data_IF_645153999480
#
_entry.id   IF_645153999480
#
_cell.length_a   1.000
_cell.length_b   1.000
_cell.length_c   1.000
_cell.angle_alpha   90.00
_cell.angle_beta   90.00
_cell.angle_gamma   90.00
#
_symmetry.space_group_name_H-M   'P 1'
#
loop_
_entity.id
_entity.type
_entity.pdbx_description
1 polymer ?
#
# COMPACT_ATOMS: atom_id res chain seq x y z
N UNK A 1 33.67 10.28 -9.45
CA UNK A 1 31.97 9.57 -9.69
C UNK A 1 31.74 10.21 -8.00
N UNK A 2 31.35 11.39 -8.25
CA UNK A 2 30.11 12.30 -7.74
C UNK A 2 29.70 11.45 -6.03
N UNK A 3 30.25 12.16 -5.11
CA UNK A 3 29.77 12.28 -3.47
C UNK A 3 28.37 13.09 -3.30
N UNK A 4 27.91 14.05 -4.96
CA UNK A 4 26.13 14.06 -4.91
C UNK A 4 24.81 12.83 -4.12
N UNK A 5 25.80 11.67 -4.77
CA UNK A 5 24.63 11.14 -4.36
C UNK A 5 24.20 10.17 -2.64
N UNK A 6 25.29 10.79 -1.51
CA UNK A 6 24.91 11.13 -0.04
C UNK A 6 24.45 11.58 0.58
N UNK A 7 23.55 12.62 0.06
CA UNK A 7 22.74 13.54 0.48
C UNK A 7 21.52 13.64 -0.02
N UNK A 8 21.25 13.02 -1.53
CA UNK A 8 20.15 13.75 -2.53
C UNK A 8 19.26 12.72 -1.52
N UNK A 9 17.99 14.32 -0.82
CA UNK A 9 16.77 13.52 -0.56
C UNK A 9 15.68 12.90 -1.73
N UNK A 10 14.85 11.83 -1.30
CA UNK A 10 14.29 11.20 -2.30
C UNK A 10 13.40 12.31 -2.88
N UNK A 11 13.15 11.92 -4.15
CA UNK A 11 11.76 12.87 -4.72
C UNK A 11 10.74 13.17 -4.17
N UNK A 12 10.21 14.20 -4.42
CA UNK A 12 8.79 14.52 -3.69
C UNK A 12 8.21 13.48 -3.90
N UNK A 13 7.82 13.12 -5.28
CA UNK A 13 6.85 11.80 -5.35
C UNK A 13 6.98 10.81 -4.31
N UNK A 14 8.15 10.23 -4.40
CA UNK A 14 8.77 9.19 -3.12
C UNK A 14 7.92 9.50 -1.83
N UNK A 15 8.20 10.74 -1.72
CA UNK A 15 7.88 10.46 -0.45
C UNK A 15 6.34 10.49 0.53
N UNK A 16 5.67 11.43 -1.40
CA UNK A 16 4.45 11.40 -1.37
C UNK A 16 3.83 10.39 -1.33
N UNK A 17 4.50 9.48 -2.00
CA UNK A 17 4.19 7.98 -2.11
C UNK A 17 3.98 7.11 -0.59
N UNK A 18 5.48 6.95 0.40
CA UNK A 18 5.29 6.36 1.56
C UNK A 18 4.72 6.66 2.29
N UNK A 19 3.90 8.46 2.53
CA UNK A 19 3.35 9.00 3.60
C UNK A 19 1.89 8.46 3.00
N UNK A 20 1.29 8.31 1.90
CA UNK A 20 0.26 7.86 1.38
C UNK A 20 0.13 6.46 1.39
N UNK A 21 1.33 5.42 1.34
CA UNK A 21 1.09 4.00 1.59
C UNK A 21 0.71 3.59 2.98
N UNK A 22 1.64 4.74 3.92
CA UNK A 22 1.52 4.44 5.50
C UNK A 22 0.14 5.05 6.04
N UNK A 23 -0.57 6.23 4.91
CA UNK A 23 -2.15 5.82 6.09
C UNK A 23 -3.05 5.18 4.81
N UNK A 24 -2.93 4.67 4.07
CA UNK A 24 -3.27 3.62 3.56
C UNK A 24 -3.52 1.61 3.99
N UNK A 25 -2.48 1.70 4.45
CA UNK A 25 -1.93 0.66 5.79
C UNK A 25 -3.12 0.78 6.88
N UNK A 26 -3.03 1.61 7.59
CA UNK A 26 -3.67 2.22 8.37
C UNK A 26 -5.03 2.04 8.14
N UNK A 27 -5.22 2.77 6.98
CA UNK A 27 -6.97 2.70 7.36
C UNK A 27 -7.54 1.33 6.72
N UNK A 28 -6.57 0.63 5.83
CA UNK A 28 -7.12 -1.02 5.96
C UNK A 28 -7.01 -1.69 6.75
N UNK A 29 -6.07 -1.08 7.89
CA UNK A 29 -5.86 -1.75 9.48
C UNK A 29 -7.16 -1.21 10.04
N UNK A 30 -7.83 -0.52 9.98
CA UNK A 30 -9.02 -0.21 10.96
C UNK A 30 -10.31 -1.11 10.89
N UNK A 31 -10.21 -1.38 9.48
CA UNK A 31 -11.25 -2.59 9.30
C UNK A 31 -11.27 -3.88 10.25
N UNK A 32 -9.86 -4.17 10.04
CA UNK A 32 -9.54 -5.32 11.37
C UNK A 32 -10.23 -5.24 12.72
N UNK A 33 -11.26 -4.19 13.04
CA UNK A 33 -11.69 -3.64 14.42
C UNK A 33 -12.92 -4.27 14.32
N UNK A 34 -13.48 -4.32 13.31
CA UNK A 34 -14.49 -5.33 13.52
C UNK A 34 -14.88 -6.52 14.26
N UNK A 35 -13.23 -7.16 14.32
CA UNK A 35 -13.51 -8.69 15.03
C UNK A 35 -13.88 -8.27 16.61
N UNK A 36 -13.61 -7.17 17.19
CA UNK A 36 -14.44 -7.14 18.49
C UNK A 36 -15.46 -7.16 18.54
N UNK A 37 -16.68 -7.86 18.12
CA UNK A 37 -17.56 -8.06 18.60
C UNK A 37 -18.19 -8.76 19.51
N UNK A 38 -19.34 -8.93 20.31
CA UNK A 38 -19.89 -9.88 20.91
C UNK A 38 -20.00 -11.47 20.56
N UNK A 39 -19.80 -12.29 20.98
CA UNK A 39 -20.29 -13.79 20.40
C UNK A 39 -18.82 -14.49 19.54
N UNK A 40 -17.73 -14.19 19.81
CA UNK A 40 -16.14 -14.75 19.62
C UNK A 40 -15.76 -14.51 21.12
N UNK A 41 -15.19 -16.00 21.09
CA UNK A 41 -13.98 -16.54 22.56
C UNK A 41 -12.83 -15.73 22.00
N UNK A 42 -11.77 -15.89 23.05
CA UNK A 42 -10.63 -14.99 23.24
C UNK A 42 -9.47 -15.36 22.25
N UNK A 43 -9.70 -16.77 21.78
CA UNK A 43 -8.84 -17.41 21.07
C UNK A 43 -9.50 -17.12 18.91
N UNK A 44 -10.89 -17.29 19.04
CA UNK A 44 -11.00 -16.83 18.06
C UNK A 44 -11.30 -15.08 17.31
N UNK A 45 -11.39 -14.83 18.25
CA UNK A 45 -11.02 -12.83 18.34
C UNK A 45 -9.45 -12.96 17.54
N UNK A 46 -8.62 -13.12 18.55
CA UNK A 46 -6.94 -13.35 17.72
C UNK A 46 -7.21 -13.66 16.53
N UNK A 47 -7.49 -14.84 16.41
CA UNK A 47 -7.57 -15.44 15.21
C UNK A 47 -7.74 -14.66 13.76
N UNK A 48 -9.40 -14.19 14.11
CA UNK A 48 -9.82 -13.18 13.28
C UNK A 48 -9.15 -11.80 12.59
N UNK A 49 -8.86 -11.31 14.35
CA UNK A 49 -7.58 -10.07 13.95
C UNK A 49 -6.72 -10.02 13.02
N UNK A 50 -5.79 -11.70 13.23
CA UNK A 50 -4.68 -11.76 12.53
C UNK A 50 -5.04 -11.70 11.30
N UNK A 51 -6.21 -12.60 11.01
CA UNK A 51 -7.13 -12.88 9.16
C UNK A 51 -7.07 -11.30 8.71
N UNK A 52 -7.63 -10.39 10.07
CA UNK A 52 -8.27 -9.02 8.64
C UNK A 52 -6.87 -8.31 8.63
N UNK A 53 -6.30 -8.06 9.54
CA UNK A 53 -5.07 -7.52 9.66
C UNK A 53 -4.21 -7.93 8.15
N UNK A 54 -4.48 -8.94 7.62
CA UNK A 54 -3.48 -9.58 6.25
C UNK A 54 -3.37 -8.95 5.12
N UNK A 55 -4.62 -8.13 4.62
CA UNK A 55 -4.31 -6.74 3.56
C UNK A 55 -3.89 -6.02 4.23
N UNK A 56 -3.31 -5.16 5.11
CA UNK A 56 -2.72 -3.63 5.91
C UNK A 56 -1.33 -4.82 5.56
N UNK A 57 -0.94 -5.68 6.35
CA UNK A 57 0.44 -5.72 6.39
C UNK A 57 0.86 -6.43 4.86
N UNK A 58 -0.09 -7.10 3.53
CA UNK A 58 0.90 -6.84 2.29
C UNK A 58 0.75 -5.46 1.79
N UNK A 59 0.15 -4.73 2.44
CA UNK A 59 0.95 -2.84 1.99
C UNK A 59 1.85 -2.77 2.39
N UNK A 60 2.32 -2.51 3.88
CA UNK A 60 3.27 -2.51 4.60
C UNK A 60 4.29 -2.97 4.12
N UNK A 61 4.11 -4.21 3.61
CA UNK A 61 5.17 -5.49 3.27
C UNK A 61 5.59 -4.99 1.46
N UNK A 62 4.49 -4.50 0.61
CA UNK A 62 5.11 -3.99 -0.75
C UNK A 62 5.67 -2.67 -0.58
N UNK A 63 5.26 -1.76 0.91
CA UNK A 63 5.81 -0.21 1.28
C UNK A 63 7.48 -0.85 1.22
N UNK A 64 7.86 -1.58 2.17
CA UNK A 64 8.95 -1.97 2.77
C UNK A 64 10.20 -2.55 1.40
N UNK A 65 9.31 -2.93 0.35
CA UNK A 65 10.12 -3.35 -0.66
C UNK A 65 10.31 -1.75 -1.29
N UNK A 66 9.08 -1.28 -1.60
CA UNK A 66 9.47 0.28 -2.21
C UNK A 66 10.49 1.03 -1.38
N UNK A 67 10.90 0.91 -0.51
CA UNK A 67 11.93 1.29 0.20
C UNK A 67 12.98 1.25 -0.47
N UNK A 68 13.36 -0.02 -0.93
CA UNK A 68 14.40 -0.18 -1.15
C UNK A 68 14.83 -0.16 -2.52
N UNK A 69 13.52 -0.43 -3.73
CA UNK A 69 13.31 -0.52 -4.93
C UNK A 69 11.87 0.33 -4.97
N UNK A 70 12.22 1.27 -5.33
CA UNK A 70 10.72 2.04 -5.86
C UNK A 70 9.86 1.86 -7.29
N UNK A 71 10.73 1.39 -8.14
CA UNK A 71 10.01 0.15 -9.36
C UNK A 71 9.68 -0.97 -8.56
N UNK A 72 9.98 -1.48 -8.28
CA UNK A 72 9.46 -2.93 -7.91
C UNK A 72 8.34 -2.93 -6.80
N UNK A 73 8.64 -2.00 -6.18
CA UNK A 73 7.28 -1.60 -5.19
C UNK A 73 5.94 -0.77 -5.60
N UNK A 74 6.09 0.03 -6.58
CA UNK A 74 5.13 0.55 -7.53
C UNK A 74 4.30 -0.30 -7.90
N UNK A 75 4.92 -1.33 -8.91
CA UNK A 75 4.65 -2.06 -10.12
C UNK A 75 3.38 -3.11 -8.67
N UNK A 76 4.29 -3.56 -7.61
CA UNK A 76 3.30 -4.29 -6.68
C UNK A 76 1.84 -3.75 -6.24
N UNK A 77 2.07 -2.39 -5.93
CA UNK A 77 0.90 -1.49 -5.59
C UNK A 77 -0.15 -1.38 -6.31
N UNK A 78 0.32 -1.23 -7.76
CA UNK A 78 -0.62 -1.10 -9.14
C UNK A 78 -0.53 -2.83 -9.55
N UNK A 79 -0.27 -3.91 -9.36
CA UNK A 79 -1.02 -5.19 -9.28
C UNK A 79 -2.15 -5.50 -8.44
N UNK A 80 -2.20 -5.05 -6.74
CA UNK A 80 -3.19 -5.23 -6.01
C UNK A 80 -3.82 -4.52 -6.41
N UNK A 81 -4.38 -3.30 -6.65
CA UNK A 81 -5.37 -2.81 -7.39
C UNK A 81 -5.83 -3.31 -8.19
N UNK A 82 -5.31 -3.70 -9.20
CA UNK A 82 -5.66 -4.41 -10.56
C UNK A 82 -6.48 -5.67 -10.30
N UNK A 83 -5.87 -6.28 -9.52
CA UNK A 83 -6.15 -8.15 -9.07
C UNK A 83 -7.24 -7.81 -8.14
N UNK A 84 -7.68 -6.56 -7.79
CA UNK A 84 -8.61 -6.40 -6.78
C UNK A 84 -10.23 -6.00 -8.03
N UNK A 85 -9.88 -5.29 -8.69
CA UNK A 85 -11.04 -5.00 -9.53
C UNK A 85 -10.93 -6.14 -10.61
N UNK A 86 -10.51 -6.86 -10.90
CA UNK A 86 -10.69 -8.09 -11.44
C UNK A 86 -11.18 -9.35 -10.48
N UNK A 87 -10.80 -9.39 -8.80
CA UNK A 87 -11.70 -10.50 -8.38
C UNK A 87 -12.84 -9.72 -7.69
N UNK A 88 -13.19 -8.47 -7.67
CA UNK A 88 -14.33 -7.90 -6.82
C UNK A 88 -15.53 -7.61 -7.50
N UNK A 89 -15.56 -8.27 -8.52
CA UNK A 89 -16.79 -7.76 -9.54
C UNK A 89 -17.81 -7.56 -9.19
N UNK A 90 -18.75 -6.90 -9.70
CA UNK A 90 -20.26 -6.18 -9.32
C UNK A 90 -20.07 -5.02 -8.02
N UNK A 91 -19.18 -4.34 -7.75
CA UNK A 91 -19.15 -3.69 -6.35
C UNK A 91 -19.49 -2.17 -7.04
N UNK A 92 -19.85 -1.10 -5.77
CA UNK A 92 -19.95 -0.50 -6.49
C UNK A 92 -18.59 1.03 -6.94
N UNK A 93 -18.83 1.55 -7.50
CA UNK A 93 -18.01 2.68 -7.94
C UNK A 93 -17.03 2.94 -6.75
N UNK A 94 -17.77 3.60 -5.64
CA UNK A 94 -16.93 4.03 -4.80
C UNK A 94 -15.67 3.17 -4.73
N UNK A 95 -16.22 1.43 -4.07
CA UNK A 95 -15.48 0.47 -3.62
C UNK A 95 -14.43 0.80 -4.42
N UNK A 96 -14.29 0.58 -5.65
CA UNK A 96 -13.35 0.35 -6.78
C UNK A 96 -12.69 1.67 -6.52
N UNK A 97 -12.69 2.58 -6.16
CA UNK A 97 -11.90 4.15 -5.56
C UNK A 97 -11.33 3.70 -4.60
N UNK A 98 -11.95 3.41 -3.31
CA UNK A 98 -11.25 3.07 -2.20
C UNK A 98 -10.35 2.11 -1.88
N UNK A 99 -10.59 0.99 -2.66
CA UNK A 99 -9.77 -0.47 -2.17
C UNK A 99 -8.54 -0.48 -3.69
N UNK A 100 -8.88 0.33 -4.71
CA UNK A 100 -8.29 -0.49 -5.77
C UNK A 100 -7.41 1.12 -6.31
N UNK A 101 -8.34 2.18 -6.44
CA UNK A 101 -7.55 3.54 -6.84
C UNK A 101 -6.61 4.14 -5.99
N UNK A 102 -6.59 3.98 -4.68
CA UNK A 102 -5.73 4.62 -3.95
C UNK A 102 -4.25 3.75 -4.03
N UNK A 103 -4.24 2.57 -4.01
CA UNK A 103 -2.53 1.57 -3.99
C UNK A 103 -2.58 1.79 -5.65
N UNK A 104 -3.39 1.97 -6.66
CA UNK A 104 -2.90 2.19 -8.09
C UNK A 104 -2.02 3.71 -8.20
N UNK A 105 -2.98 4.61 -7.35
CA UNK A 105 -2.19 5.84 -7.66
C UNK A 105 -0.54 6.04 -6.66
N UNK A 106 -0.93 5.26 -5.52
CA UNK A 106 0.98 5.29 -4.81
C UNK A 106 1.54 4.19 -5.86
N UNK A 107 1.04 3.52 -6.49
CA UNK A 107 1.71 2.61 -7.39
C UNK A 107 2.53 3.87 -8.46
N UNK A 108 1.53 4.70 -9.12
CA UNK A 108 2.04 5.67 -10.24
C UNK A 108 2.98 6.57 -9.52
N UNK A 109 2.64 7.02 -8.74
CA UNK A 109 3.68 8.16 -7.48
C UNK A 109 5.37 7.67 -7.19
N UNK A 110 5.05 6.27 -6.87
CA UNK A 110 6.50 5.33 -7.14
C UNK A 110 7.20 5.69 -8.25
N UNK A 111 6.53 4.83 -9.31
CA UNK A 111 7.38 4.67 -11.08
C UNK A 111 7.53 6.41 -11.05
N UNK A 112 6.60 6.93 -11.21
CA UNK A 112 7.03 8.71 -11.43
C UNK A 112 7.93 8.87 -10.92
N UNK A 113 8.24 8.79 -9.35
CA UNK A 113 9.21 9.33 -9.06
C UNK A 113 10.60 8.94 -9.13
N UNK A 114 10.77 7.69 -9.46
CA UNK A 114 11.76 6.27 -9.70
C UNK A 114 12.08 7.37 -10.81
N UNK A 115 11.33 7.24 -12.27
CA UNK A 115 11.71 8.29 -13.52
C UNK A 115 12.64 9.58 -13.06
N UNK A 116 12.08 10.15 -12.49
CA UNK A 116 12.69 11.46 -11.94
C UNK A 116 14.02 11.63 -11.42
N UNK A 117 14.49 10.65 -10.69
CA UNK A 117 15.61 10.34 -10.22
C UNK A 117 16.59 9.25 -10.33
N UNK A 118 16.35 9.07 -11.91
CA UNK A 118 17.27 8.49 -12.94
C UNK A 118 17.26 9.71 -13.92
N UNK A 119 16.97 10.40 -14.18
CA UNK A 119 17.23 11.53 -15.28
C UNK A 119 18.33 12.87 -14.87
N UNK A 120 18.54 13.02 -13.47
CA UNK A 120 18.98 13.87 -12.50
C UNK A 120 20.62 12.88 -12.14
#
# INVERSE_FOLDING_TARGET
>A
MTQKKLFAHPPLLIRIARIAAIAYALFLGMFALDVFEPGLSTGQMITALGMHLLPSLAIVLFLWIAWKNPLIGGMLFILVGVAYIIEAGGQVFLTYLLIAGIPILIGIFFLLGYRQNRRI
#
